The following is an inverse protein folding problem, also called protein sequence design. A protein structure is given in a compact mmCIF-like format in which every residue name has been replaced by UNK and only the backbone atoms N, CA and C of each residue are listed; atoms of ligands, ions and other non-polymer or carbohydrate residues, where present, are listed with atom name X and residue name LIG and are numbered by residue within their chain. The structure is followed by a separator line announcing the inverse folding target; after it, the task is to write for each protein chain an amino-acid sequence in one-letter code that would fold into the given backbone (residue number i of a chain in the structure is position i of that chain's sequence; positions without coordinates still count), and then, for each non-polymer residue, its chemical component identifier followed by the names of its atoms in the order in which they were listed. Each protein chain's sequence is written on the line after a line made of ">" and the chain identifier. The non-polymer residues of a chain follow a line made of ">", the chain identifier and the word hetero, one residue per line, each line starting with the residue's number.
data_IF_311358879918
#
_entry.id   IF_311358879918
#
_cell.length_a   1.000
_cell.length_b   1.000
_cell.length_c   1.000
_cell.angle_alpha   90.00
_cell.angle_beta   90.00
_cell.angle_gamma   90.00
#
_symmetry.space_group_name_H-M   'P 1'
#
loop_
_entity.id
_entity.type
_entity.pdbx_description
1 polymer ?
#
# COMPACT_ATOMS: atom_id res chain seq x y z
N UNK A 1 8.99 13.38 13.02
CA UNK A 1 7.45 12.59 13.14
C UNK A 1 6.58 13.80 13.98
N UNK A 2 5.47 13.54 14.04
CA UNK A 2 4.36 14.30 14.95
C UNK A 2 3.47 13.63 15.64
N UNK A 3 2.92 13.95 16.66
CA UNK A 3 2.06 13.01 17.36
C UNK A 3 1.09 13.14 17.72
N UNK A 4 0.29 12.43 16.93
CA UNK A 4 -1.57 12.55 16.77
C UNK A 4 -2.36 11.58 17.76
N UNK A 5 -3.50 12.15 18.49
CA UNK A 5 -4.09 11.84 19.70
C UNK A 5 -5.52 12.18 19.37
N UNK A 6 -6.16 10.93 19.21
CA UNK A 6 -7.82 11.11 19.13
C UNK A 6 -8.48 11.27 20.41
N UNK A 7 -8.96 12.00 20.79
CA UNK A 7 -9.69 12.12 22.11
C UNK A 7 -11.52 11.62 22.04
N UNK A 8 -12.19 10.83 22.63
CA UNK A 8 -13.48 11.02 22.53
C UNK A 8 -13.95 11.75 24.07
N UNK A 9 -14.67 12.95 23.63
CA UNK A 9 -15.47 13.41 24.54
C UNK A 9 -17.20 12.94 24.19
N UNK A 10 -17.45 12.77 25.60
CA UNK A 10 -19.15 12.64 25.88
C UNK A 10 -20.11 13.23 24.79
N UNK A 11 -19.60 14.41 24.15
CA UNK A 11 -20.46 14.71 23.25
C UNK A 11 -19.58 14.16 22.07
N UNK A 12 -20.61 13.94 20.30
CA UNK A 12 -19.55 12.69 19.68
C UNK A 12 -19.16 13.67 18.31
N UNK A 13 -17.79 14.00 19.08
CA UNK A 13 -17.04 14.52 17.93
C UNK A 13 -15.66 14.32 18.34
N UNK A 14 -15.30 13.38 17.16
CA UNK A 14 -13.79 13.15 17.32
C UNK A 14 -12.98 14.43 17.34
N UNK A 15 -12.11 14.43 18.10
CA UNK A 15 -10.77 15.90 18.23
C UNK A 15 -9.71 15.09 17.50
N UNK A 16 -9.03 15.63 16.47
CA UNK A 16 -7.92 15.19 16.39
C UNK A 16 -6.80 16.10 16.26
N UNK A 17 -5.90 15.86 17.21
CA UNK A 17 -5.23 16.91 18.25
C UNK A 17 -3.32 16.20 17.73
N UNK A 18 -2.91 17.18 17.10
CA UNK A 18 -1.34 17.26 16.85
C UNK A 18 -0.22 17.63 17.91
N UNK A 19 0.74 17.39 17.84
CA UNK A 19 1.67 17.96 18.62
C UNK A 19 3.12 18.20 18.05
N UNK A 20 3.21 19.56 17.89
CA UNK A 20 4.30 20.16 17.22
C UNK A 20 5.31 19.87 17.59
N UNK A 21 6.63 20.39 16.95
CA UNK A 21 7.86 19.92 17.38
C UNK A 21 8.39 20.86 18.68
N UNK A 22 7.63 21.91 18.77
CA UNK A 22 8.24 23.11 19.92
C UNK A 22 7.13 22.73 21.27
N UNK A 23 6.61 21.67 20.85
CA UNK A 23 5.41 20.92 22.17
C UNK A 23 4.40 21.76 22.33
N UNK A 24 3.81 22.78 21.03
CA UNK A 24 2.78 23.31 20.79
C UNK A 24 1.54 22.18 20.70
N UNK A 25 0.52 22.27 20.64
CA UNK A 25 -0.92 21.25 20.88
C UNK A 25 -1.58 22.08 19.79
N UNK A 26 -1.78 21.81 18.43
CA UNK A 26 -2.53 22.07 17.61
C UNK A 26 -3.91 21.19 17.01
N UNK A 27 -5.04 21.62 16.49
CA UNK A 27 -5.64 20.80 16.23
C UNK A 27 -5.92 20.49 15.24
N UNK A 28 -5.86 19.05 14.16
CA UNK A 28 -5.93 18.89 12.70
C UNK A 28 -7.54 18.78 12.52
N UNK A 29 -7.68 19.04 11.54
CA UNK A 29 -8.54 18.77 10.50
C UNK A 29 -8.27 17.62 9.56
N UNK A 30 -9.18 16.30 9.78
CA UNK A 30 -9.02 15.81 8.73
C UNK A 30 -9.71 16.08 7.29
N UNK A 31 -8.74 16.33 6.31
CA UNK A 31 -9.19 16.27 5.11
C UNK A 31 -9.70 15.13 4.10
N UNK A 32 -9.06 14.06 4.31
CA UNK A 32 -9.31 12.42 3.60
C UNK A 32 -8.64 11.34 4.31
N UNK A 33 -9.55 10.31 4.30
CA UNK A 33 -9.47 8.99 4.59
C UNK A 33 -9.32 8.05 3.52
N UNK A 34 -8.41 7.21 3.46
CA UNK A 34 -8.50 6.01 2.19
C UNK A 34 -8.43 4.81 2.94
N UNK A 35 -9.69 4.14 3.24
CA UNK A 35 -10.22 2.53 3.96
C UNK A 35 -8.70 1.97 3.63
N UNK A 36 -8.69 1.69 2.03
CA UNK A 36 -8.00 0.73 1.38
C UNK A 36 -6.53 0.91 1.76
N UNK A 37 -5.86 2.24 1.70
CA UNK A 37 -4.58 2.31 2.71
C UNK A 37 -4.21 2.38 4.15
N UNK A 38 -5.33 2.87 4.49
CA UNK A 38 -5.07 2.91 5.60
C UNK A 38 -4.50 4.29 5.91
N UNK A 39 -4.62 5.03 5.25
CA UNK A 39 -3.87 6.34 5.14
C UNK A 39 -5.32 7.76 5.93
N UNK A 40 -4.63 8.79 6.99
CA UNK A 40 -5.60 9.78 6.67
C UNK A 40 -4.52 10.90 6.63
N UNK A 41 -5.41 11.72 5.75
CA UNK A 41 -4.66 13.26 5.68
C UNK A 41 -4.97 14.29 6.43
N UNK A 42 -4.08 15.27 7.20
CA UNK A 42 -4.59 16.06 8.04
C UNK A 42 -4.36 17.57 7.38
N UNK A 43 -4.92 18.64 7.99
CA UNK A 43 -4.61 19.82 8.01
C UNK A 43 -4.10 20.56 9.04
N UNK A 44 -3.39 20.85 9.47
CA UNK A 44 -2.54 21.66 10.68
C UNK A 44 -2.81 23.12 10.74
N UNK A 45 -3.62 23.97 11.09
CA UNK A 45 -3.13 25.58 10.91
C UNK A 45 -2.27 25.81 12.02
N UNK A 46 -1.21 26.88 11.58
CA UNK A 46 -0.24 27.92 12.44
C UNK A 46 0.65 27.86 11.77
N UNK A 47 1.66 29.39 12.48
CA UNK A 47 2.52 29.72 12.16
C UNK A 47 3.42 29.18 12.70
N UNK A 48 3.88 27.77 11.89
CA UNK A 48 5.53 27.08 11.93
C UNK A 48 6.29 27.20 10.65
N UNK A 49 7.37 27.15 10.71
CA UNK A 49 8.35 26.36 9.40
C UNK A 49 8.82 24.91 9.52
N UNK A 50 8.15 23.99 9.13
CA UNK A 50 8.43 22.52 8.68
C UNK A 50 9.41 22.24 7.92
N UNK A 51 10.45 21.54 7.77
CA UNK A 51 10.96 20.99 6.73
C UNK A 51 10.14 19.80 6.17
N UNK A 52 10.11 19.99 4.83
CA UNK A 52 9.95 18.77 4.03
C UNK A 52 10.95 17.50 3.96
N UNK A 53 10.64 16.16 4.70
CA UNK A 53 11.50 15.28 4.42
C UNK A 53 11.85 15.05 2.79
N UNK A 54 13.27 14.18 3.21
CA UNK A 54 13.38 13.75 1.50
C UNK A 54 12.68 12.45 1.72
N UNK A 55 12.33 12.27 -0.11
CA UNK A 55 11.76 10.87 -0.18
C UNK A 55 12.47 10.14 -0.90
N UNK A 56 12.80 8.63 -0.36
CA UNK A 56 13.46 7.64 -1.12
C UNK A 56 12.62 7.04 -2.77
N UNK A 57 12.78 6.48 -3.30
CA UNK A 57 12.50 5.52 -4.69
C UNK A 57 11.32 4.55 -4.53
N UNK A 58 11.14 3.98 -3.11
CA UNK A 58 10.71 3.03 -3.23
C UNK A 58 11.07 1.90 -1.57
N UNK A 59 10.78 0.98 -1.68
CA UNK A 59 10.97 0.01 -0.68
C UNK A 59 11.48 -1.49 -1.35
N UNK A 60 12.50 -2.10 -1.32
CA UNK A 60 12.91 -3.70 -1.61
C UNK A 60 12.55 -4.32 -0.79
N UNK A 61 12.67 -5.95 -0.96
CA UNK A 61 13.00 -6.84 0.26
C UNK A 61 14.08 -7.06 0.69
N UNK A 62 14.46 -7.52 2.04
CA UNK A 62 15.51 -7.49 2.64
C UNK A 62 16.48 -5.98 2.47
N UNK A 63 15.66 -4.96 2.02
CA UNK A 63 16.50 -3.71 2.66
C UNK A 63 16.29 -3.49 4.32
N UNK A 64 17.64 -2.90 4.20
CA UNK A 64 17.59 -2.36 6.17
C UNK A 64 16.87 -1.18 6.14
N UNK A 65 16.12 -1.11 7.26
CA UNK A 65 15.06 0.42 7.42
C UNK A 65 15.06 0.79 9.03
N UNK A 66 14.76 1.83 9.10
CA UNK A 66 14.71 2.11 10.38
C UNK A 66 13.07 3.11 10.86
N UNK A 67 12.50 2.58 11.25
CA UNK A 67 11.30 2.64 12.28
C UNK A 67 11.08 4.04 13.16
N UNK A 68 10.50 5.08 12.70
CA UNK A 68 10.63 5.80 13.42
C UNK A 68 9.59 6.37 14.26
N UNK A 69 9.24 6.73 15.44
CA UNK A 69 8.62 7.28 16.05
C UNK A 69 8.51 8.29 17.09
N UNK A 70 7.31 8.51 17.99
CA UNK A 70 7.74 9.72 18.79
C UNK A 70 6.56 9.21 20.23
N UNK A 71 7.59 8.67 21.70
CA UNK A 71 6.56 8.75 22.49
C UNK A 71 5.86 9.44 23.03
N UNK A 72 5.08 9.68 23.87
CA UNK A 72 4.38 10.71 25.25
C UNK A 72 5.11 12.17 25.18
N UNK A 73 6.46 11.61 25.75
CA UNK A 73 7.21 13.00 26.02
C UNK A 73 7.71 13.61 24.50
N UNK A 74 7.40 13.38 23.49
CA UNK A 74 8.17 13.97 22.20
C UNK A 74 9.47 13.78 22.09
N UNK A 75 9.96 12.49 22.88
CA UNK A 75 11.26 11.21 22.91
C UNK A 75 11.16 10.97 21.07
N UNK A 76 12.19 11.19 20.66
CA UNK A 76 12.48 10.11 19.31
C UNK A 76 13.04 9.04 19.69
N UNK A 77 11.91 7.92 18.98
CA UNK A 77 12.19 6.86 19.48
C UNK A 77 12.93 5.79 17.98
N UNK A 78 13.20 4.85 17.70
CA UNK A 78 14.02 4.39 16.53
C UNK A 78 14.31 3.22 17.03
N UNK A 79 13.62 1.85 15.91
CA UNK A 79 13.51 0.73 15.77
C UNK A 79 14.40 -0.08 14.43
N UNK A 80 15.92 -0.55 14.42
CA UNK A 80 16.15 -1.20 13.29
C UNK A 80 15.70 -2.24 12.70
N UNK A 81 15.14 -2.58 11.15
CA UNK A 81 15.00 -3.62 11.16
C UNK A 81 15.39 -3.78 9.25
N UNK A 82 14.48 -4.67 8.64
CA UNK A 82 14.21 -4.80 7.37
C UNK A 82 13.36 -5.19 6.42
N UNK A 83 12.84 -4.85 5.55
CA UNK A 83 12.27 -5.32 4.74
C UNK A 83 11.71 -7.08 4.55
N UNK A 84 10.60 -7.44 5.43
CA UNK A 84 11.09 -9.05 5.27
C UNK A 84 10.41 -9.92 3.80
N UNK A 85 10.72 -10.77 3.36
CA UNK A 85 10.46 -11.84 2.52
C UNK A 85 9.01 -12.76 3.31
N UNK A 86 8.03 -12.19 4.00
CA UNK A 86 6.57 -12.57 4.49
C UNK A 86 5.74 -12.37 3.59
N UNK A 87 5.13 -13.25 3.69
CA UNK A 87 3.51 -13.00 3.02
C UNK A 87 2.43 -14.07 4.14
N UNK A 88 1.45 -13.01 4.27
CA UNK A 88 0.19 -13.98 5.38
C UNK A 88 -1.01 -13.69 4.60
N UNK A 89 -1.41 -15.48 3.72
CA UNK A 89 -2.10 -15.30 2.80
C UNK A 89 -3.67 -15.07 3.28
N UNK A 90 -4.72 -14.04 3.03
CA UNK A 90 -5.58 -13.95 3.19
C UNK A 90 -5.97 -12.84 4.09
N UNK A 91 -4.91 -12.30 5.02
CA UNK A 91 -5.37 -11.43 5.92
C UNK A 91 -4.91 -9.89 5.49
N UNK A 92 -4.46 -9.91 4.62
CA UNK A 92 -3.64 -8.32 3.94
C UNK A 92 -4.43 -8.42 2.38
N UNK A 93 -5.09 -7.55 1.67
CA UNK A 93 -6.07 -6.95 0.70
C UNK A 93 -5.32 -6.14 0.06
N UNK A 94 -3.81 -5.46 0.76
CA UNK A 94 -3.21 -4.27 0.72
C UNK A 94 -2.13 -4.18 -0.04
N UNK A 95 -1.13 -2.89 -0.58
CA UNK A 95 0.17 -3.45 -0.64
C UNK A 95 1.17 -3.44 0.47
N UNK A 96 0.94 -4.19 1.61
CA UNK A 96 1.59 -4.23 2.77
C UNK A 96 2.70 -4.73 2.81
N UNK A 97 4.36 -4.25 2.90
CA UNK A 97 5.38 -5.62 3.29
C UNK A 97 5.15 -5.57 4.89
N UNK A 98 5.79 -6.35 5.48
CA UNK A 98 6.21 -6.88 6.59
C UNK A 98 7.74 -6.25 7.18
N UNK A 99 7.46 -6.05 8.24
CA UNK A 99 8.74 -5.38 8.81
C UNK A 99 9.29 -6.39 9.50
N UNK A 100 10.97 -6.41 9.72
CA UNK A 100 11.66 -7.69 10.62
C UNK A 100 11.54 -6.96 12.40
N UNK A 101 10.98 -5.56 12.38
CA UNK A 101 11.17 -5.30 13.85
C UNK A 101 9.86 -4.88 14.32
N UNK A 102 10.21 -4.70 15.44
CA UNK A 102 8.23 -4.09 15.74
C UNK A 102 8.57 -2.59 15.48
N UNK A 103 6.93 -2.12 15.80
CA UNK A 103 6.81 -0.74 15.65
C UNK A 103 6.62 0.02 16.99
N UNK A 104 7.79 1.23 17.69
CA UNK A 104 7.54 1.52 19.08
C UNK A 104 5.95 2.07 19.01
N UNK A 105 5.31 1.95 20.54
CA UNK A 105 4.06 2.32 20.88
C UNK A 105 4.21 3.87 20.42
N UNK A 106 2.38 3.83 19.58
CA UNK A 106 2.50 4.77 19.21
C UNK A 106 3.18 5.98 17.68
N UNK A 107 3.39 4.03 17.26
CA UNK A 107 4.40 4.60 16.08
C UNK A 107 3.80 4.37 14.77
N UNK A 108 2.64 3.91 15.19
CA UNK A 108 1.65 3.63 13.90
C UNK A 108 1.46 4.58 12.97
N UNK A 109 1.72 4.85 11.44
CA UNK A 109 1.72 5.92 10.81
C UNK A 109 3.50 7.00 11.19
N UNK A 110 3.86 6.20 11.57
CA UNK A 110 5.39 6.83 12.05
C UNK A 110 6.22 6.30 10.66
N UNK A 111 6.92 7.41 10.20
CA UNK A 111 7.76 7.66 8.84
C UNK A 111 8.82 5.94 9.18
N UNK A 112 8.77 5.59 8.15
CA UNK A 112 10.37 4.28 7.75
C UNK A 112 10.97 4.82 7.21
N UNK A 113 12.43 5.04 7.56
CA UNK A 113 13.62 5.65 6.51
C UNK A 113 14.67 4.59 6.55
N UNK A 114 15.40 5.06 4.58
CA UNK A 114 16.27 4.48 4.45
C UNK A 114 17.67 4.91 5.46
N UNK A 115 18.87 4.12 5.14
CA UNK A 115 20.33 4.65 5.69
C UNK A 115 20.51 6.29 5.48
N UNK A 116 20.29 6.59 4.16
CA UNK A 116 20.09 8.43 4.12
C UNK A 116 18.78 9.42 4.62
N UNK A 117 18.18 8.48 5.20
CA UNK A 117 17.12 9.42 6.11
C UNK A 117 15.85 9.70 5.50
N UNK A 118 15.93 9.25 3.71
CA UNK A 118 14.71 9.47 3.06
C UNK A 118 14.10 8.71 3.52
N UNK A 119 12.23 8.76 3.74
CA UNK A 119 11.28 8.69 4.31
C UNK A 119 10.88 7.55 2.44
N UNK A 120 11.20 5.93 3.11
CA UNK A 120 10.69 5.00 2.05
C UNK A 120 9.50 4.61 2.55
N UNK A 121 8.65 4.62 3.30
CA UNK A 121 7.49 4.21 3.49
C UNK A 121 7.00 4.58 4.64
N UNK A 122 5.77 4.16 5.33
CA UNK A 122 4.30 4.44 6.65
C UNK A 122 4.58 3.00 7.22
N UNK A 123 4.68 3.54 8.42
CA UNK A 123 4.32 1.90 9.23
C UNK A 123 3.22 1.92 9.84
N UNK A 124 2.66 0.97 10.31
CA UNK A 124 1.54 0.25 11.08
C UNK A 124 1.64 -0.89 11.74
N UNK A 125 1.15 -0.77 12.91
CA UNK A 125 0.72 -2.04 13.43
C UNK A 125 -0.50 -2.85 13.00
N UNK A 126 -0.57 -4.09 12.69
CA UNK A 126 -1.76 -4.93 11.95
C UNK A 126 -1.24 -6.40 12.45
N UNK A 127 -2.19 -6.98 12.78
CA UNK A 127 -2.01 -8.46 12.95
C UNK A 127 -1.56 -9.35 11.32
N UNK A 128 -0.39 -10.09 11.27
CA UNK A 128 0.02 -10.67 12.62
C UNK A 128 1.41 -9.92 13.22
N UNK A 129 1.64 -8.94 12.62
CA UNK A 129 3.28 -8.38 12.49
C UNK A 129 2.85 -6.73 11.67
N UNK A 130 3.95 -5.93 12.50
CA UNK A 130 4.00 -5.03 12.08
C UNK A 130 4.31 -4.99 10.33
N UNK A 131 3.52 -3.81 9.57
CA UNK A 131 3.97 -3.65 8.19
C UNK A 131 3.96 -2.42 7.48
N UNK A 132 4.44 -2.22 6.10
CA UNK A 132 4.72 -0.73 5.82
C UNK A 132 4.29 -0.79 4.25
N UNK A 133 3.76 0.34 4.16
CA UNK A 133 3.30 1.00 2.54
C UNK A 133 4.36 1.47 1.78
N UNK A 134 4.49 1.56 1.13
CA UNK A 134 5.45 2.44 0.03
C UNK A 134 5.68 3.82 -0.14
N UNK A 135 6.20 4.79 0.06
CA UNK A 135 5.83 6.48 -0.05
C UNK A 135 5.63 6.55 -1.59
N UNK A 136 5.93 5.77 -2.70
CA UNK A 136 5.83 6.14 -3.93
C UNK A 136 4.12 5.66 -4.31
N UNK A 137 3.54 4.90 -3.32
CA UNK A 137 2.21 4.59 -3.16
C UNK A 137 1.30 5.81 -2.48
N UNK A 138 1.96 5.98 -1.42
CA UNK A 138 1.14 7.39 -0.34
C UNK A 138 1.46 8.71 -0.88
N UNK A 139 2.47 8.81 -1.71
CA UNK A 139 2.36 10.46 -2.75
C UNK A 139 1.35 10.26 -3.24
N UNK A 140 1.60 9.19 -4.72
CA UNK A 140 0.61 9.35 -5.47
C UNK A 140 -0.88 9.94 -4.54
N UNK A 141 -1.03 8.51 -3.68
CA UNK A 141 -2.79 9.33 -3.16
C UNK A 141 -2.71 10.48 -2.49
N UNK A 142 -1.47 11.10 -2.12
CA UNK A 142 -1.69 12.13 -1.69
C UNK A 142 -1.75 13.72 -3.05
N UNK A 143 -1.26 13.22 -4.07
CA UNK A 143 -1.36 13.79 -5.41
C UNK A 143 -2.48 13.48 -5.57
N UNK A 144 -2.89 12.72 -5.86
CA UNK A 144 -4.43 12.10 -6.52
C UNK A 144 -5.54 13.16 -5.46
N UNK A 145 -5.37 13.23 -4.25
CA UNK A 145 -5.98 13.69 -3.37
C UNK A 145 -6.01 15.04 -3.44
N UNK A 146 -5.21 16.13 -3.78
CA UNK A 146 -4.92 17.51 -3.83
C UNK A 146 -5.54 18.28 -4.99
N UNK A 147 -5.55 17.07 -6.54
CA UNK A 147 -5.62 17.01 -7.87
C UNK A 147 -7.50 17.01 -7.79
N UNK A 148 -7.61 15.95 -7.18
CA UNK A 148 -8.99 15.61 -7.78
C UNK A 148 -9.98 15.15 -6.85
N UNK A 149 -9.43 15.81 -5.63
CA UNK A 149 -10.30 15.52 -4.10
C UNK A 149 -10.69 13.87 -3.99
N UNK A 150 -10.08 12.85 -4.93
CA UNK A 150 -10.66 11.32 -5.03
C UNK A 150 -9.35 10.63 -5.28
N UNK A 151 -9.33 9.31 -5.01
CA UNK A 151 -8.14 8.37 -5.04
C UNK A 151 -8.42 7.07 -5.82
N UNK A 152 -8.61 7.08 -6.87
CA UNK A 152 -9.18 6.33 -7.90
C UNK A 152 -8.22 4.83 -8.14
N UNK A 153 -8.30 3.57 -8.40
CA UNK A 153 -7.75 2.22 -8.43
C UNK A 153 -8.30 1.37 -9.35
N UNK A 154 -8.14 0.76 -9.93
CA UNK A 154 -8.84 -0.44 -10.68
C UNK A 154 -8.89 -1.58 -9.58
N UNK A 155 -10.07 -2.19 -9.36
CA UNK A 155 -10.50 -3.36 -8.41
C UNK A 155 -9.75 -4.89 -9.16
N UNK A 156 -9.31 -5.28 -9.24
CA UNK A 156 -8.65 -6.37 -9.93
C UNK A 156 -9.91 -7.62 -9.09
N UNK A 157 -10.69 -7.72 -8.09
CA UNK A 157 -10.90 -8.67 -7.66
C UNK A 157 -10.99 -9.88 -7.08
N UNK A 158 -9.60 -9.75 -6.85
CA UNK A 158 -8.63 -10.97 -6.40
C UNK A 158 -7.86 -10.13 -5.61
N UNK A 159 -7.00 -11.59 -4.73
CA UNK A 159 -6.04 -11.38 -4.33
C UNK A 159 -4.91 -11.70 -4.64
N UNK A 160 -3.71 -11.43 -4.65
CA UNK A 160 -2.77 -11.81 -5.39
C UNK A 160 -0.85 -11.89 -4.26
N UNK A 161 -0.48 -12.74 -4.99
CA UNK A 161 0.99 -13.15 -3.84
C UNK A 161 1.99 -13.15 -4.90
N UNK A 162 3.05 -12.17 -4.81
CA UNK A 162 3.80 -12.37 -5.93
C UNK A 162 4.56 -13.20 -5.93
N UNK A 163 5.37 -13.88 -6.70
CA UNK A 163 6.31 -15.34 -6.84
C UNK A 163 7.55 -14.95 -6.19
N UNK A 164 8.00 -13.72 -5.67
CA UNK A 164 9.28 -13.72 -5.64
C UNK A 164 9.24 -13.67 -4.04
N UNK A 165 7.42 -14.26 -3.17
CA UNK A 165 7.86 -14.34 -1.96
C UNK A 165 7.36 -15.96 -1.45
N UNK A 166 7.74 -16.83 -2.71
CA UNK A 166 7.77 -18.07 -2.84
C UNK A 166 9.13 -18.52 -1.36
N UNK A 167 8.80 -19.87 -1.79
CA UNK A 167 9.95 -20.74 -0.93
C UNK A 167 10.96 -20.77 -2.19
N UNK A 168 12.54 -20.75 -2.18
CA UNK A 168 13.04 -20.66 -3.46
C UNK A 168 12.85 -22.20 -4.05
N UNK A 169 12.36 -23.58 -3.70
CA UNK A 169 12.19 -25.25 -4.46
C UNK A 169 10.76 -24.32 -5.47
N UNK A 170 9.87 -23.87 -4.74
CA UNK A 170 8.75 -23.52 -5.47
C UNK A 170 8.90 -22.82 -6.60
N UNK A 171 9.81 -21.84 -6.44
CA UNK A 171 10.47 -20.93 -7.43
C UNK A 171 11.19 -21.45 -8.59
N UNK A 172 12.56 -22.33 -8.36
CA UNK A 172 12.56 -23.03 -9.32
C UNK A 172 11.74 -24.21 -9.59
N UNK A 173 10.86 -24.94 -9.16
CA UNK A 173 9.62 -25.78 -10.12
C UNK A 173 9.08 -24.79 -11.04
N UNK A 174 8.60 -23.47 -10.92
CA UNK A 174 7.88 -22.98 -11.84
C UNK A 174 9.22 -22.53 -12.24
N UNK A 175 10.05 -21.87 -12.60
CA UNK A 175 11.12 -21.17 -13.81
C UNK A 175 11.40 -22.62 -14.65
N UNK A 176 11.44 -23.98 -13.58
CA UNK A 176 12.20 -25.01 -14.48
C UNK A 176 11.33 -25.80 -15.99
N UNK A 177 9.40 -25.92 -15.03
CA UNK A 177 8.45 -26.67 -15.20
C UNK A 177 7.53 -25.57 -16.58
N UNK A 178 7.36 -24.59 -15.96
CA UNK A 178 6.51 -23.32 -16.64
C UNK A 178 7.13 -22.25 -17.64
N UNK A 179 8.35 -22.43 -17.11
CA UNK A 179 9.03 -20.80 -17.68
C UNK A 179 8.72 -19.76 -17.04
N UNK A 180 8.28 -19.79 -15.67
CA UNK A 180 7.73 -18.45 -14.56
C UNK A 180 9.02 -18.30 -13.89
N UNK A 181 9.40 -16.92 -13.98
CA UNK A 181 10.21 -16.45 -13.53
C UNK A 181 9.95 -15.09 -12.31
N UNK A 182 8.56 -14.55 -12.89
CA UNK A 182 7.82 -13.81 -11.62
C UNK A 182 6.81 -13.65 -11.85
N UNK A 183 5.68 -12.89 -11.50
CA UNK A 183 4.45 -12.42 -11.63
C UNK A 183 3.71 -12.67 -10.58
N UNK A 184 2.29 -13.29 -10.26
CA UNK A 184 1.29 -13.44 -9.43
C UNK A 184 1.15 -14.42 -8.88
N UNK A 185 0.72 -15.28 -7.80
CA UNK A 185 -0.16 -16.21 -7.72
C UNK A 185 -1.54 -15.77 -7.23
N UNK A 186 -2.78 -16.24 -7.91
CA UNK A 186 -4.05 -15.61 -7.29
C UNK A 186 -4.71 -16.72 -6.16
N UNK A 187 -4.16 -15.88 -5.09
CA UNK A 187 -4.40 -16.37 -3.66
C UNK A 187 -5.71 -16.69 -3.53
N UNK A 188 -7.05 -15.68 -3.92
CA UNK A 188 -8.36 -15.80 -3.68
C UNK A 188 -8.79 -15.06 -4.94
N UNK A 189 -10.13 -15.48 -5.35
CA UNK A 189 -10.95 -15.07 -6.10
C UNK A 189 -11.99 -14.25 -5.58
N UNK A 190 -12.48 -13.24 -5.65
CA UNK A 190 -14.11 -12.91 -5.52
C UNK A 190 -15.06 -13.42 -5.83
N UNK A 191 -15.71 -13.89 -5.44
CA UNK A 191 -17.50 -13.97 -5.99
C UNK A 191 -17.90 -12.95 -7.11
N UNK A 192 -18.11 -13.23 -8.03
CA UNK A 192 -19.20 -11.92 -8.57
C UNK A 192 -18.16 -11.05 -9.29
N UNK A 193 -16.71 -11.20 -9.29
CA UNK A 193 -16.10 -10.26 -9.89
C UNK A 193 -15.83 -10.59 -11.40
N UNK A 194 -15.04 -9.10 -11.97
CA UNK A 194 -14.86 -9.98 -13.30
C UNK A 194 -14.06 -11.04 -13.70
N UNK A 195 -12.83 -10.85 -12.38
CA UNK A 195 -11.78 -12.13 -12.76
C UNK A 195 -12.29 -13.30 -12.76
N UNK A 196 -13.33 -13.57 -12.02
CA UNK A 196 -14.00 -15.04 -11.83
C UNK A 196 -14.90 -14.86 -13.30
N UNK A 197 -15.63 -14.17 -13.63
CA UNK A 197 -16.35 -14.60 -14.92
C UNK A 197 -15.45 -14.27 -16.28
N UNK A 198 -14.35 -13.97 -16.42
CA UNK A 198 -13.28 -14.33 -17.42
C UNK A 198 -12.51 -15.37 -17.13
N UNK A 199 -12.72 -16.16 -16.01
CA UNK A 199 -11.96 -17.66 -16.16
C UNK A 199 -10.84 -17.80 -15.00
N UNK A 200 -10.61 -16.81 -14.25
CA UNK A 200 -9.26 -16.62 -13.24
C UNK A 200 -9.96 -17.48 -12.12
N UNK A 201 -9.08 -18.20 -11.70
CA UNK A 201 -8.82 -18.64 -10.38
C UNK A 201 -7.72 -19.25 -9.63
N UNK A 202 -8.19 -19.51 -8.35
CA UNK A 202 -7.46 -19.54 -7.37
C UNK A 202 -6.21 -20.48 -7.84
N UNK A 203 -4.87 -20.33 -7.56
CA UNK A 203 -3.65 -21.20 -7.94
C UNK A 203 -3.18 -20.84 -9.83
N UNK A 204 -4.09 -20.21 -10.06
CA UNK A 204 -3.62 -19.81 -11.48
C UNK A 204 -1.73 -18.12 -11.50
N UNK A 205 -1.30 -18.64 -11.85
CA UNK A 205 -0.09 -17.25 -12.03
C UNK A 205 -0.65 -16.29 -12.85
N UNK A 206 -0.42 -15.37 -12.64
CA UNK A 206 -0.82 -14.41 -13.25
C UNK A 206 0.81 -13.10 -13.83
N UNK A 207 1.05 -13.02 -15.08
CA UNK A 207 1.95 -11.86 -15.74
C UNK A 207 1.21 -11.04 -16.12
N UNK A 208 1.14 -9.61 -15.68
CA UNK A 208 0.87 -8.22 -16.38
C UNK A 208 1.96 -7.86 -17.65
N UNK A 209 0.67 -7.97 -18.75
CA UNK A 209 2.24 -7.85 -19.72
C UNK A 209 2.69 -6.52 -19.87
N UNK A 210 1.53 -5.02 -19.83
CA UNK A 210 1.85 -4.16 -19.91
C UNK A 210 2.77 -3.24 -18.81
N UNK A 211 3.19 -3.78 -17.99
CA UNK A 211 4.45 -3.54 -16.84
C UNK A 211 5.17 -4.54 -16.40
N UNK A 212 5.96 -5.11 -15.83
CA UNK A 212 7.12 -6.19 -15.55
C UNK A 212 7.02 -5.52 -13.68
N UNK A 213 6.01 -5.59 -13.50
CA UNK A 213 5.57 -5.31 -11.97
C UNK A 213 6.30 -6.94 -11.20
N UNK A 214 7.15 -7.12 -10.45
CA UNK A 214 7.54 -8.15 -9.65
C UNK A 214 7.39 -8.37 -8.49
N UNK A 215 6.57 -7.53 -7.91
CA UNK A 215 6.61 -7.22 -5.94
C UNK A 215 5.31 -6.05 -6.11
N UNK A 216 4.54 -6.62 -5.11
CA UNK A 216 3.15 -5.84 -4.88
C UNK A 216 3.22 -4.14 -4.96
N UNK A 217 4.25 -3.48 -3.84
CA UNK A 217 4.16 -2.55 -4.37
C UNK A 217 4.37 -1.66 -5.64
N UNK A 218 5.02 -2.39 -6.52
CA UNK A 218 5.42 -2.17 -7.73
C UNK A 218 4.15 -1.88 -8.65
N UNK A 219 3.36 -2.85 -8.55
CA UNK A 219 1.98 -3.02 -9.15
C UNK A 219 0.97 -2.40 -8.54
N UNK A 220 0.82 -1.78 -7.42
CA UNK A 220 0.12 -1.09 -6.64
C UNK A 220 0.22 0.47 -7.26
N UNK A 221 1.81 0.55 -7.64
CA UNK A 221 2.25 2.06 -8.24
C UNK A 221 1.44 1.88 -9.49
N UNK A 222 1.82 1.04 -10.46
CA UNK A 222 0.96 1.10 -11.69
C UNK A 222 -0.06 0.82 -11.62
N UNK A 223 -0.94 0.40 -10.68
CA UNK A 223 -2.43 0.21 -10.91
C UNK A 223 -3.16 1.46 -10.38
N UNK A 224 -2.31 2.24 -9.62
CA UNK A 224 -2.51 3.75 -9.38
C UNK A 224 -2.31 4.65 -10.60
N UNK A 225 -1.32 4.55 -11.30
CA UNK A 225 -0.97 4.98 -12.80
C UNK A 225 -2.14 4.83 -13.34
N UNK A 226 -2.92 3.87 -13.74
CA UNK A 226 -4.04 3.96 -14.15
C UNK A 226 -4.83 4.91 -13.29
N UNK A 227 -5.43 4.28 -12.46
CA UNK A 227 -6.31 5.35 -12.08
C UNK A 227 -5.89 7.20 -11.92
N UNK A 228 -4.82 7.49 -11.93
CA UNK A 228 -4.32 8.71 -12.47
C UNK A 228 -4.74 9.27 -13.80
N UNK A 229 -4.67 8.67 -14.92
CA UNK A 229 -5.57 8.57 -16.39
C UNK A 229 -6.58 8.29 -15.89
N UNK A 230 -7.28 7.67 -15.25
CA UNK A 230 -9.18 7.76 -15.20
C UNK A 230 -9.39 9.23 -14.44
N UNK A 231 -9.09 9.65 -13.63
CA UNK A 231 -9.18 11.18 -12.76
C UNK A 231 -9.14 11.63 -13.72
N UNK A 232 -8.13 11.90 -15.01
CA UNK A 232 -7.96 12.64 -16.02
C UNK A 232 -9.36 12.72 -17.09
N UNK A 233 -9.89 11.86 -17.27
CA UNK A 233 -11.17 11.59 -17.59
C UNK A 233 -10.89 10.98 -19.20
N UNK A 234 -10.26 10.00 -18.96
CA UNK A 234 -9.12 9.19 -20.35
C UNK A 234 -10.03 7.69 -20.47
N UNK A 235 -10.64 7.38 -19.36
CA UNK A 235 -11.49 6.26 -19.03
C UNK A 235 -12.26 6.27 -18.26
N UNK A 236 -13.27 4.96 -18.68
CA UNK A 236 -14.20 4.79 -17.12
C UNK A 236 -14.15 3.20 -16.83
N UNK A 237 -13.15 2.19 -17.52
CA UNK A 237 -12.43 1.15 -17.69
C UNK A 237 -11.46 0.54 -17.99
N UNK A 238 -10.54 -0.27 -17.40
CA UNK A 238 -8.96 -0.13 -17.79
C UNK A 238 -8.81 -1.65 -18.53
N UNK A 239 -8.72 -1.85 -19.41
CA UNK A 239 -8.12 -3.26 -20.44
C UNK A 239 -7.02 -3.99 -19.93
N UNK A 240 -6.45 -4.42 -18.45
CA UNK A 240 -5.66 -5.02 -18.56
C UNK A 240 -4.71 -6.18 -19.23
N UNK A 241 -4.02 -6.01 -19.82
CA UNK A 241 -3.24 -7.62 -20.51
C UNK A 241 -2.80 -8.17 -19.60
N UNK A 242 -3.40 -9.20 -19.77
CA UNK A 242 -2.51 -10.70 -18.72
C UNK A 242 -2.35 -11.43 -18.93
N UNK A 243 -1.22 -12.43 -19.29
CA UNK A 243 -0.88 -14.02 -19.16
C UNK A 243 -1.53 -14.84 -17.68
N UNK A 244 -2.41 -15.17 -18.33
CA UNK A 244 -2.60 -16.47 -17.38
C UNK A 244 -2.08 -18.24 -17.39
N UNK A 245 -1.40 -18.32 -16.37
CA UNK A 245 -0.88 -19.97 -16.46
C UNK A 245 -1.97 -20.30 -15.20
N UNK A 246 -2.20 -21.94 -16.20
CA UNK A 246 -3.23 -22.51 -15.16
C UNK A 246 -2.08 -23.30 -14.67
N UNK A 247 -1.18 -23.78 -14.01
CA UNK A 247 -0.59 -24.90 -13.78
C UNK A 247 -1.15 -26.20 -13.42
N UNK A 248 -2.52 -26.11 -13.19
CA UNK A 248 -2.77 -28.07 -12.97
C UNK A 248 -3.29 -28.17 -14.65
N UNK A 249 -3.86 -27.72 -15.44
CA UNK A 249 -4.56 -27.83 -16.67
C UNK A 249 -3.08 -27.66 -17.94
N UNK A 250 -1.73 -27.25 -17.33
CA UNK A 250 -1.11 -26.92 -17.85
C UNK A 250 -0.96 -26.24 -19.53
N UNK A 251 -2.20 -24.75 -19.06
CA UNK A 251 -2.07 -23.78 -20.10
C UNK A 251 -1.51 -22.95 -20.09
N UNK A 252 -1.41 -22.12 -20.83
CA UNK A 252 -1.24 -20.80 -20.80
C UNK A 252 -1.79 -19.63 -21.62
N UNK A 253 -2.26 -18.61 -21.52
CA UNK A 253 -3.38 -18.06 -22.42
C UNK A 253 -3.10 -16.38 -22.09
N UNK A 254 -3.79 -15.52 -23.13
CA UNK A 254 -3.60 -13.68 -22.81
C UNK A 254 -4.69 -13.59 -23.34
N UNK A 255 -5.45 -13.14 -21.95
CA UNK A 255 -6.61 -12.35 -22.37
C UNK A 255 -7.02 -10.78 -21.70
N UNK A 256 -7.73 -10.34 -21.97
CA UNK A 256 -8.25 -9.10 -22.28
C UNK A 256 -8.53 -9.04 -20.58
N UNK A 257 -8.29 -8.42 -19.26
CA UNK A 257 -9.01 -8.23 -18.18
C UNK A 257 -9.31 -7.04 -17.87
N UNK A 258 -11.12 -6.71 -18.40
CA UNK A 258 -11.53 -5.45 -17.81
C UNK A 258 -11.81 -4.91 -16.58
N UNK A 259 -11.26 -4.37 -15.82
CA UNK A 259 -10.97 -3.68 -14.52
C UNK A 259 -11.80 -2.58 -14.31
N UNK A 260 -13.26 -2.47 -13.77
CA UNK A 260 -13.24 -1.51 -13.14
C UNK A 260 -12.42 -0.51 -12.05
N UNK A 261 -12.84 0.92 -12.32
CA UNK A 261 -12.21 1.56 -11.14
C UNK A 261 -12.76 1.89 -9.76
N UNK A 262 -12.58 1.85 -8.71
CA UNK A 262 -12.80 2.79 -7.27
C UNK A 262 -12.21 3.84 -7.27
N UNK A 263 -13.27 4.74 -6.62
CA UNK A 263 -12.86 6.03 -6.46
C UNK A 263 -13.21 6.62 -5.21
N UNK A 264 -13.53 5.42 -4.63
CA UNK A 264 -14.74 5.78 -3.31
C UNK A 264 -13.59 6.34 -1.68
N UNK A 265 -13.81 7.63 -2.17
CA UNK A 265 -13.47 8.33 -1.18
C UNK A 265 -14.32 8.88 0.02
N UNK A 266 -13.86 8.76 1.42
CA UNK A 266 -14.99 9.11 2.03
C UNK A 266 -14.84 10.90 2.26
N UNK A 267 -15.46 11.59 1.58
CA UNK A 267 -15.53 12.83 2.22
C UNK A 267 -15.97 12.61 3.48
N UNK A 268 -15.00 13.55 4.34
CA UNK A 268 -15.37 13.71 5.93
C UNK A 268 -16.00 14.84 5.47
N UNK A 269 -17.14 15.32 5.44
CA UNK A 269 -17.71 16.51 5.82
C UNK A 269 -18.08 16.62 7.23
N UNK A 270 -17.02 17.55 7.92
CA UNK A 270 -16.94 18.44 9.25
C UNK A 270 -17.97 19.29 9.07
#
# INVERSE_FOLDING_TARGET
>A
PLVLRCATSTEFFLKLSVRMPNRTITEGRLLFFNVHYGIALLEVKGDFQLQVPSFGLGINYGQDVFALARDENMSLMVRHGTISWLDYPGLLTNPYMFLSCDIPEGGSGGPVVDHDGNIIGIAFDRNPGPVVISITTIRTCIEMWHQFSRVARPMLGMQLKAVELLDVSMREELCLEYNITGGFIVNLVKVDSTAERIGIRRGDVIVFKDNRCSTLPQLEDYLLSLGWGYLQGLSFTVDLKVEVHNLADSYKESITFPVPFSDVSKRVTT
#
